data_IF_495299088188
#
_entry.id   IF_495299088188
#
_cell.length_a   1.000
_cell.length_b   1.000
_cell.length_c   1.000
_cell.angle_alpha   90.00
_cell.angle_beta   90.00
_cell.angle_gamma   90.00
#
_symmetry.space_group_name_H-M   'P 1'
#
loop_
_entity.id
_entity.type
_entity.pdbx_description
1 polymer ?
#
# COMPACT_ATOMS: atom_id res chain seq x y z
N UNK A 1 4.51 88.29 -4.05
CA UNK A 1 3.23 87.59 -4.59
C UNK A 1 3.65 86.47 -5.63
N UNK A 2 4.07 85.62 -5.57
CA UNK A 2 4.21 84.30 -6.55
C UNK A 2 3.93 82.76 -5.37
N UNK A 3 2.88 82.47 -5.76
CA UNK A 3 1.85 81.26 -5.01
C UNK A 3 2.54 80.19 -6.47
N UNK A 4 3.82 79.57 -6.24
CA UNK A 4 3.67 78.55 -6.99
C UNK A 4 2.98 77.44 -6.51
N UNK A 5 1.96 76.41 -7.07
CA UNK A 5 1.27 75.61 -6.76
C UNK A 5 1.74 74.67 -7.73
N UNK A 6 2.58 73.53 -6.68
CA UNK A 6 2.93 72.59 -7.57
C UNK A 6 1.90 71.83 -7.96
N UNK A 7 1.91 70.94 -9.13
CA UNK A 7 0.98 70.22 -10.14
C UNK A 7 1.41 68.85 -9.74
N UNK A 8 0.54 68.53 -8.23
CA UNK A 8 0.56 67.08 -8.42
C UNK A 8 -0.80 65.91 -8.91
N UNK A 9 -0.63 66.22 -9.98
CA UNK A 9 -1.57 65.51 -10.79
C UNK A 9 -0.66 64.02 -11.25
N UNK A 10 -1.00 63.32 -10.31
CA UNK A 10 -0.01 61.44 -11.22
C UNK A 10 0.42 60.75 -9.87
N UNK A 11 0.90 61.81 -8.71
CA UNK A 11 1.49 61.17 -8.54
C UNK A 11 0.75 59.61 -7.25
N UNK A 12 -0.73 60.37 -6.86
CA UNK A 12 -1.19 58.91 -6.48
C UNK A 12 -1.56 57.66 -7.11
N UNK A 13 -1.43 57.62 -8.43
CA UNK A 13 -1.62 57.07 -9.57
C UNK A 13 -0.06 56.03 -9.76
N UNK A 14 0.61 56.82 -9.83
CA UNK A 14 2.38 56.14 -9.72
C UNK A 14 2.69 55.33 -8.81
N UNK A 15 2.14 55.78 -7.25
CA UNK A 15 2.42 54.96 -5.73
C UNK A 15 1.53 53.92 -5.89
N UNK A 16 0.25 53.84 -6.60
CA UNK A 16 -0.81 52.84 -6.33
C UNK A 16 -0.15 51.96 -7.69
N UNK A 17 0.52 52.07 -8.65
CA UNK A 17 1.29 51.12 -9.38
C UNK A 17 1.90 50.43 -8.98
N UNK A 18 2.98 51.06 -8.23
CA UNK A 18 4.01 50.66 -7.56
C UNK A 18 4.00 49.76 -7.14
N UNK A 19 2.92 50.12 -5.85
CA UNK A 19 1.91 49.22 -4.94
C UNK A 19 2.04 47.90 -5.42
N UNK A 20 0.82 48.35 -6.60
CA UNK A 20 0.49 46.79 -7.26
C UNK A 20 1.50 46.37 -8.08
N UNK A 21 1.91 46.43 -8.30
CA UNK A 21 3.24 46.23 -9.26
C UNK A 21 4.08 45.00 -8.21
N UNK A 22 4.70 45.45 -6.81
CA UNK A 22 4.93 45.29 -5.68
C UNK A 22 4.73 44.31 -5.14
N UNK A 23 3.27 44.30 -4.95
CA UNK A 23 2.27 42.94 -4.06
C UNK A 23 1.59 42.23 -5.19
N UNK A 24 0.84 42.57 -5.74
CA UNK A 24 0.06 41.75 -6.94
C UNK A 24 1.21 41.01 -7.84
N UNK A 25 2.30 41.32 -8.49
CA UNK A 25 2.79 40.13 -9.21
C UNK A 25 3.08 38.99 -8.59
N UNK A 26 3.98 39.59 -7.53
CA UNK A 26 4.51 38.66 -6.54
C UNK A 26 3.79 37.68 -6.41
N UNK A 27 2.30 37.92 -5.68
CA UNK A 27 1.30 37.20 -5.53
C UNK A 27 0.66 36.47 -6.43
N UNK A 28 0.58 36.71 -7.73
CA UNK A 28 0.45 36.44 -8.84
C UNK A 28 0.79 34.61 -9.21
N UNK A 29 2.21 35.37 -8.73
CA UNK A 29 3.31 34.44 -9.81
C UNK A 29 3.77 33.39 -8.60
N UNK A 30 3.25 33.66 -7.24
CA UNK A 30 2.78 32.55 -5.77
C UNK A 30 1.74 31.63 -5.77
N UNK A 31 1.12 31.87 -7.28
CA UNK A 31 -0.79 30.70 -6.97
C UNK A 31 0.49 29.43 -7.93
N UNK A 32 1.10 29.43 -8.80
CA UNK A 32 1.28 28.44 -9.39
C UNK A 32 2.44 27.42 -8.47
N UNK A 33 3.09 28.41 -7.94
CA UNK A 33 3.87 27.86 -6.99
C UNK A 33 3.06 27.16 -5.77
N UNK A 34 2.45 27.38 -5.24
CA UNK A 34 1.02 26.82 -4.00
C UNK A 34 0.93 25.60 -4.63
N UNK A 35 0.30 25.69 -6.07
CA UNK A 35 -0.14 24.82 -6.67
C UNK A 35 1.20 23.33 -6.88
N UNK A 36 1.81 23.90 -7.20
CA UNK A 36 2.99 22.47 -7.27
C UNK A 36 3.01 21.88 -6.01
N UNK A 37 3.40 22.43 -4.87
CA UNK A 37 3.55 21.94 -3.18
C UNK A 37 2.38 21.23 -2.98
N UNK A 38 0.83 22.00 -3.43
CA UNK A 38 -0.22 21.24 -2.71
C UNK A 38 -0.27 20.22 -3.98
N UNK A 39 -0.05 20.11 -4.89
CA UNK A 39 0.18 18.53 -5.45
C UNK A 39 1.05 17.46 -5.18
N UNK A 40 2.55 18.02 -4.83
CA UNK A 40 3.26 17.18 -4.02
C UNK A 40 2.89 15.91 -2.65
N UNK A 41 2.24 17.19 -1.90
CA UNK A 41 0.97 17.09 -0.49
C UNK A 41 0.17 15.87 -1.04
N UNK A 42 -0.48 16.22 -1.97
CA UNK A 42 -1.75 15.34 -2.95
C UNK A 42 -0.78 13.71 -3.20
N UNK A 43 0.45 13.72 -3.71
CA UNK A 43 0.92 12.65 -3.92
C UNK A 43 1.54 12.13 -2.88
N UNK A 44 2.00 12.35 -1.68
CA UNK A 44 2.66 12.39 -0.39
C UNK A 44 1.36 11.10 -0.07
N UNK A 45 -0.02 12.08 0.55
CA UNK A 45 -0.90 11.29 0.70
C UNK A 45 -1.19 10.37 -0.04
N UNK A 46 -1.59 10.34 -1.15
CA UNK A 46 -1.75 9.03 -2.27
C UNK A 46 -0.62 7.78 -2.03
N UNK A 47 0.33 8.15 -1.79
CA UNK A 47 1.40 7.10 -1.63
C UNK A 47 1.36 6.51 -0.23
N UNK A 48 0.93 7.25 0.83
CA UNK A 48 1.04 6.67 2.31
C UNK A 48 -0.10 5.86 2.15
N UNK A 49 -1.41 5.91 1.04
CA UNK A 49 -2.31 5.11 1.13
C UNK A 49 -1.87 3.92 0.58
N UNK A 50 -1.63 4.04 -0.51
CA UNK A 50 -0.50 2.75 -1.25
C UNK A 50 0.32 2.41 -0.35
N UNK A 51 1.11 2.41 0.40
CA UNK A 51 2.13 1.84 1.26
C UNK A 51 1.30 1.45 2.09
N UNK A 52 0.22 1.86 3.05
CA UNK A 52 -0.03 1.53 4.01
C UNK A 52 -1.19 -0.14 3.80
N UNK A 53 -1.93 0.32 2.05
CA UNK A 53 -2.39 -1.01 1.75
C UNK A 53 -1.54 -2.21 1.48
N UNK A 54 -0.65 -2.11 0.83
CA UNK A 54 0.98 -2.84 0.56
C UNK A 54 1.02 -3.56 1.75
N UNK A 55 1.23 -2.90 3.04
CA UNK A 55 0.95 -3.77 3.90
C UNK A 55 -0.14 -4.63 4.94
N UNK A 56 -1.09 -4.40 4.17
CA UNK A 56 -2.36 -5.13 4.53
C UNK A 56 -2.04 -6.73 3.46
N UNK A 57 -1.31 -6.58 2.62
CA UNK A 57 -1.16 -8.04 1.39
C UNK A 57 0.34 -8.94 2.21
N UNK A 58 1.45 -7.42 1.94
CA UNK A 58 2.64 -7.97 2.26
C UNK A 58 2.85 -7.71 3.72
N UNK A 59 3.04 -8.36 4.70
CA UNK A 59 3.09 -8.26 5.50
C UNK A 59 4.88 -8.23 6.17
N UNK A 60 6.06 -8.35 5.42
CA UNK A 60 7.02 -8.48 5.54
C UNK A 60 7.51 -8.93 6.88
N UNK A 61 7.12 -9.95 6.88
CA UNK A 61 7.72 -11.02 8.10
C UNK A 61 6.38 -12.08 8.51
N UNK A 62 7.35 -12.70 8.54
CA UNK A 62 5.57 -13.90 9.98
C UNK A 62 4.95 -12.83 11.45
N UNK A 63 3.71 -12.92 10.91
CA UNK A 63 3.15 -12.51 11.84
C UNK A 63 3.46 -12.77 12.96
N UNK A 64 3.06 -12.28 14.08
CA UNK A 64 3.56 -12.10 15.81
C UNK A 64 3.05 -13.07 16.51
N UNK A 65 1.77 -13.76 16.04
CA UNK A 65 0.75 -14.18 16.99
C UNK A 65 0.04 -15.69 16.43
N UNK A 66 -0.05 -16.87 16.47
CA UNK A 66 -0.52 -17.97 15.90
C UNK A 66 -1.42 -18.65 16.87
N UNK A 67 -2.25 -18.59 17.11
CA UNK A 67 -2.96 -19.59 18.32
C UNK A 67 -3.26 -20.79 17.19
N UNK A 68 -2.23 -22.12 17.70
CA UNK A 68 -3.14 -23.25 17.20
C UNK A 68 -3.17 -24.99 18.23
N UNK A 69 -3.75 -25.54 17.32
CA UNK A 69 -4.71 -26.13 19.18
C UNK A 69 -3.85 -27.22 19.57
N UNK A 70 -4.16 -27.56 20.44
CA UNK A 70 -2.97 -28.52 21.30
C UNK A 70 -1.61 -27.85 21.81
N UNK A 71 -1.34 -26.53 21.45
CA UNK A 71 -0.36 -25.72 21.92
C UNK A 71 0.91 -25.97 21.37
N UNK A 72 0.47 -26.21 19.93
CA UNK A 72 0.91 -26.24 18.99
C UNK A 72 0.73 -24.85 18.16
N UNK A 73 2.33 -23.59 18.65
CA UNK A 73 1.74 -22.38 17.73
C UNK A 73 2.06 -22.73 16.21
N UNK A 74 1.33 -22.21 15.46
CA UNK A 74 1.62 -21.95 13.68
C UNK A 74 1.75 -20.48 13.47
N UNK A 75 2.90 -20.49 13.27
CA UNK A 75 3.36 -19.57 12.48
C UNK A 75 2.71 -18.63 11.31
N UNK A 76 1.90 -17.87 11.21
CA UNK A 76 1.20 -17.43 9.87
C UNK A 76 2.49 -17.11 9.00
N UNK A 77 2.33 -17.93 7.77
CA UNK A 77 3.09 -17.65 6.95
C UNK A 77 2.84 -16.52 5.71
N UNK A 78 3.25 -15.75 6.18
CA UNK A 78 3.15 -13.99 4.90
C UNK A 78 3.97 -14.00 3.69
N UNK A 79 3.14 -13.48 2.96
CA UNK A 79 3.59 -12.49 1.67
C UNK A 79 4.28 -11.36 2.18
N UNK A 80 5.74 -11.86 1.80
CA UNK A 80 6.42 -10.67 2.24
C UNK A 80 7.18 -9.20 0.70
N UNK A 81 7.43 -8.35 1.31
CA UNK A 81 8.23 -6.76 0.34
C UNK A 81 8.60 -6.43 2.02
N UNK A 82 9.68 -5.97 1.15
CA UNK A 82 10.57 -5.18 2.09
C UNK A 82 10.35 -3.67 2.13
N UNK A 83 10.30 -2.71 3.28
CA UNK A 83 10.07 -1.19 3.14
C UNK A 83 10.57 -0.65 1.77
N UNK A 84 12.02 -1.33 1.29
CA UNK A 84 12.85 -0.47 -0.04
C UNK A 84 12.18 -1.13 -1.41
N UNK A 85 11.41 -2.22 -1.18
CA UNK A 85 10.43 -2.97 -2.57
C UNK A 85 9.28 -1.72 -2.83
N UNK A 86 8.60 -1.46 -1.66
CA UNK A 86 7.18 -1.01 -1.56
C UNK A 86 7.31 0.90 -2.06
N UNK A 87 8.76 1.29 -1.18
CA UNK A 87 9.49 2.82 -1.89
C UNK A 87 10.19 2.78 -3.28
N UNK A 88 10.44 1.45 -3.86
CA UNK A 88 10.71 1.42 -5.24
C UNK A 88 9.23 1.65 -6.14
N UNK A 89 8.00 0.79 -5.34
CA UNK A 89 6.67 0.68 -6.36
C UNK A 89 6.39 2.25 -6.24
N UNK A 90 6.47 3.25 -5.17
CA UNK A 90 5.96 4.55 -4.98
C UNK A 90 6.81 5.31 -6.42
N UNK A 91 7.60 5.38 -6.39
CA UNK A 91 8.63 5.92 -6.91
C UNK A 91 8.06 5.29 -8.65
N UNK A 92 8.09 4.42 -9.06
CA UNK A 92 7.62 4.16 -10.57
C UNK A 92 6.56 4.34 -10.52
N UNK A 93 5.24 3.85 -9.39
CA UNK A 93 4.01 3.76 -10.44
C UNK A 93 3.00 5.19 -9.89
N UNK A 94 3.81 5.89 -8.67
CA UNK A 94 3.03 7.11 -8.42
C UNK A 94 3.76 8.52 -8.66
N UNK A 95 5.35 8.70 -8.48
CA UNK A 95 5.61 9.83 -8.90
C UNK A 95 6.40 9.84 -10.07
N UNK A 96 6.70 8.60 -10.68
CA UNK A 96 7.05 8.74 -12.14
C UNK A 96 5.88 9.42 -13.08
N UNK A 97 6.44 9.79 -13.95
CA UNK A 97 6.20 10.52 -15.50
C UNK A 97 5.49 9.06 -16.75
N UNK A 98 4.15 8.67 -16.23
CA UNK A 98 3.68 7.76 -16.79
C UNK A 98 2.61 8.02 -17.57
N UNK A 99 3.03 7.12 -18.90
CA UNK A 99 1.99 7.16 -19.94
C UNK A 99 1.00 6.10 -19.88
N UNK A 100 -0.19 6.05 -20.60
CA UNK A 100 -1.93 5.65 -21.31
C UNK A 100 -0.91 4.15 -21.05
N UNK A 101 -0.04 3.77 -22.01
CA UNK A 101 0.56 2.35 -21.92
C UNK A 101 1.32 2.12 -21.00
N UNK A 102 1.87 2.52 -20.01
CA UNK A 102 2.87 1.94 -19.19
C UNK A 102 1.84 1.36 -17.88
N UNK A 103 2.08 0.27 -18.12
CA UNK A 103 0.90 -0.99 -16.92
C UNK A 103 2.29 -1.45 -15.91
N UNK A 104 1.63 -1.01 -14.74
CA UNK A 104 2.33 -1.82 -13.90
C UNK A 104 2.83 -2.86 -13.55
N UNK A 105 4.02 -3.49 -13.17
CA UNK A 105 4.35 -5.06 -13.51
C UNK A 105 5.06 -5.26 -12.04
N UNK A 106 5.21 -6.71 -11.86
CA UNK A 106 6.03 -7.08 -10.75
C UNK A 106 6.76 -6.48 -10.39
N UNK A 107 7.82 -6.21 -11.72
CA UNK A 107 9.28 -5.61 -11.24
C UNK A 107 9.14 -4.57 -11.06
N UNK A 108 8.41 -3.64 -10.97
CA UNK A 108 8.59 -2.47 -10.48
C UNK A 108 8.98 -2.69 -8.97
N UNK A 109 8.85 -3.30 -8.13
CA UNK A 109 9.52 -3.82 -7.18
C UNK A 109 11.16 -3.34 -7.02
N UNK A 110 11.61 -3.47 -7.68
CA UNK A 110 13.12 -3.28 -8.14
C UNK A 110 13.20 -2.67 -9.01
N UNK A 111 12.84 -1.40 -8.77
CA UNK A 111 13.01 -0.16 -9.41
C UNK A 111 14.21 0.48 -9.31
N UNK A 112 15.02 0.90 -9.86
CA UNK A 112 16.13 1.94 -9.44
C UNK A 112 16.05 3.29 -9.53
N UNK A 113 15.17 4.05 -10.27
CA UNK A 113 14.95 5.32 -11.66
C UNK A 113 13.51 5.67 -11.31
N UNK A 114 12.97 6.81 -11.86
CA UNK A 114 11.69 7.03 -12.59
C UNK A 114 11.47 6.50 -13.44
N UNK A 115 10.48 6.32 -14.13
CA UNK A 115 10.26 5.74 -15.14
C UNK A 115 9.68 7.29 -16.24
N UNK A 116 10.56 7.27 -16.89
CA UNK A 116 10.22 8.75 -18.03
C UNK A 116 10.36 9.97 -17.44
N UNK A 117 11.35 9.92 -16.18
CA UNK A 117 11.09 10.98 -14.91
C UNK A 117 10.66 11.18 -13.96
N UNK A 118 10.34 11.73 -12.99
CA UNK A 118 9.42 12.77 -12.21
C UNK A 118 8.26 13.56 -13.15
N UNK A 119 7.27 13.71 -12.13
CA UNK A 119 6.02 14.19 -12.58
C UNK A 119 6.76 15.79 -13.64
N UNK A 120 6.24 15.93 -14.85
CA UNK A 120 5.97 16.91 -15.02
C UNK A 120 6.02 18.50 -14.85
N UNK A 121 4.76 18.29 -14.03
CA UNK A 121 4.35 19.77 -13.07
C UNK A 121 5.35 20.32 -12.27
N UNK A 122 6.37 18.90 -11.82
CA UNK A 122 7.53 19.34 -10.78
C UNK A 122 8.79 19.92 -11.00
N UNK A 123 8.47 20.80 -11.73
CA UNK A 123 9.94 21.25 -12.60
C UNK A 123 9.95 23.13 -12.26
N UNK A 124 11.16 23.11 -11.69
CA UNK A 124 11.18 24.65 -11.60
C UNK A 124 11.10 25.56 -13.44
N UNK A 125 11.32 27.06 -12.79
CA UNK A 125 11.28 27.94 -13.84
C UNK A 125 12.43 27.49 -15.50
N UNK A 126 13.24 27.07 -14.77
CA UNK A 126 14.35 26.48 -15.62
C UNK A 126 14.50 24.98 -16.23
N UNK A 127 13.41 24.27 -15.70
CA UNK A 127 13.03 23.24 -16.43
C UNK A 127 13.37 22.04 -14.95
N UNK A 128 14.55 22.55 -14.01
CA UNK A 128 14.85 21.27 -13.02
C UNK A 128 13.85 21.07 -12.58
N UNK A 129 14.00 19.71 -12.42
CA UNK A 129 13.19 18.92 -11.29
C UNK A 129 12.81 18.94 -9.97
N UNK A 130 12.26 19.19 -8.92
CA UNK A 130 12.07 19.26 -7.85
C UNK A 130 12.10 18.15 -7.28
N UNK A 131 11.69 16.73 -7.62
CA UNK A 131 11.92 15.20 -7.50
C UNK A 131 13.09 15.10 -8.05
N UNK A 132 14.49 15.06 -8.09
CA UNK A 132 15.61 14.64 -8.50
C UNK A 132 15.79 13.33 -8.41
N UNK A 133 16.23 13.07 -7.74
CA UNK A 133 16.62 11.94 -6.88
C UNK A 133 15.27 10.87 -6.21
N UNK A 134 15.88 9.39 -6.84
CA UNK A 134 14.34 8.60 -6.55
C UNK A 134 14.86 8.65 -4.93
N UNK A 135 16.10 8.69 -4.70
CA UNK A 135 16.51 8.63 -2.94
C UNK A 135 15.46 9.55 -2.10
N UNK A 136 15.28 10.59 -2.47
CA UNK A 136 14.53 11.70 -1.97
C UNK A 136 13.09 11.23 -1.63
N UNK A 137 12.63 10.15 -1.61
CA UNK A 137 11.93 9.36 -1.49
C UNK A 137 11.89 8.19 0.15
N UNK A 138 11.11 8.41 1.11
CA UNK A 138 11.60 7.90 1.99
C UNK A 138 9.91 7.00 2.69
N UNK A 139 10.02 5.91 2.79
CA UNK A 139 8.66 5.32 3.64
C UNK A 139 9.28 4.71 4.63
N UNK A 140 8.60 4.10 5.78
CA UNK A 140 8.42 3.40 6.63
C UNK A 140 7.22 3.09 7.05
N UNK A 141 6.67 1.71 7.04
CA UNK A 141 5.97 0.85 7.40
C UNK A 141 5.82 -0.23 8.24
N UNK A 142 4.74 -0.10 9.23
CA UNK A 142 4.56 -0.55 10.37
C UNK A 142 3.34 -1.92 10.36
N UNK A 143 3.35 -2.62 10.77
CA UNK A 143 2.49 -4.33 10.88
C UNK A 143 2.56 -4.23 12.53
N UNK A 144 1.71 -3.60 13.18
CA UNK A 144 1.69 -3.93 14.77
C UNK A 144 0.00 -4.41 15.32
N UNK A 145 0.16 -4.84 16.57
CA UNK A 145 -1.16 -5.37 17.21
C UNK A 145 -1.81 -4.26 17.09
N UNK A 146 -3.52 -4.50 16.96
CA UNK A 146 -4.26 -3.15 16.84
C UNK A 146 -4.13 -2.80 18.67
N UNK A 147 -4.51 -1.73 18.75
CA UNK A 147 -4.33 -1.14 20.02
C UNK A 147 -6.35 -1.18 20.08
N UNK A 148 -6.13 -1.31 21.57
CA UNK A 148 -7.33 -1.59 22.89
C UNK A 148 -7.96 -2.62 22.26
N UNK A 149 -9.68 -2.64 23.00
CA UNK A 149 -10.28 -3.96 23.09
C UNK A 149 -10.69 -4.68 21.88
N UNK A 150 -9.92 -4.37 20.36
CA UNK A 150 -9.79 -5.33 19.59
C UNK A 150 -9.16 -6.60 19.37
N UNK A 151 -8.30 -6.60 20.30
CA UNK A 151 -7.45 -7.93 20.36
C UNK A 151 -8.63 -8.73 21.37
N UNK A 152 -9.69 -8.00 22.09
CA UNK A 152 -10.21 -9.11 23.56
C UNK A 152 -11.41 -9.24 22.39
N UNK A 153 -11.74 -8.84 20.97
CA UNK A 153 -12.98 -9.45 20.22
C UNK A 153 -12.57 -10.40 19.38
N UNK A 154 -10.93 -10.20 19.03
CA UNK A 154 -10.80 -11.35 17.84
C UNK A 154 -10.18 -12.65 19.21
N UNK A 155 -10.05 -12.45 20.12
CA UNK A 155 -9.41 -13.41 21.12
C UNK A 155 -10.31 -14.98 20.78
N UNK A 156 -11.99 -14.66 21.33
CA UNK A 156 -13.13 -15.53 20.80
C UNK A 156 -13.13 -16.07 19.45
N UNK A 157 -13.06 -15.23 18.37
CA UNK A 157 -12.93 -15.82 17.51
C UNK A 157 -11.85 -16.79 17.40
N UNK A 158 -10.72 -16.28 17.51
CA UNK A 158 -9.39 -17.12 17.11
C UNK A 158 -9.59 -18.34 17.98
N UNK A 159 -10.27 -18.20 19.53
CA UNK A 159 -10.84 -19.74 20.31
C UNK A 159 -11.54 -20.53 19.34
N UNK A 160 -12.90 -19.82 19.06
CA UNK A 160 -13.41 -20.38 18.14
C UNK A 160 -12.92 -21.02 16.39
N UNK A 161 -11.60 -20.53 15.75
CA UNK A 161 -11.07 -21.02 14.52
C UNK A 161 -9.90 -22.06 14.83
N UNK A 162 -10.00 -21.87 16.19
CA UNK A 162 -8.63 -22.58 16.49
C UNK A 162 -9.39 -24.33 16.99
N UNK A 163 -10.52 -24.14 16.92
CA UNK A 163 -11.21 -25.83 17.41
C UNK A 163 -11.70 -26.30 16.27
N UNK A 164 -11.36 -25.42 14.56
CA UNK A 164 -12.24 -26.16 13.81
C UNK A 164 -10.65 -26.53 12.52
N UNK A 165 -9.88 -26.10 13.00
CA UNK A 165 -8.80 -27.20 12.21
C UNK A 165 -7.30 -26.59 12.63
N UNK A 166 -6.39 -26.54 11.39
CA UNK A 166 -4.96 -25.28 11.19
C UNK A 166 -5.18 -24.28 10.85
N UNK A 167 -6.49 -23.30 10.95
CA UNK A 167 -7.07 -21.87 10.64
C UNK A 167 -5.55 -21.16 11.85
N UNK A 168 -5.43 -20.19 11.06
CA UNK A 168 -4.44 -19.43 12.16
C UNK A 168 -4.65 -17.94 11.74
N UNK A 169 -4.95 -17.20 12.69
CA UNK A 169 -5.20 -15.96 12.38
C UNK A 169 -4.04 -14.76 12.29
N UNK A 170 -4.30 -13.59 11.48
CA UNK A 170 -3.32 -12.74 11.76
C UNK A 170 -3.57 -11.80 13.03
N UNK A 171 -2.76 -11.46 13.97
CA UNK A 171 -3.41 -10.69 14.61
C UNK A 171 -2.76 -9.22 15.11
N UNK A 172 -2.07 -8.88 13.80
CA UNK A 172 -1.80 -6.92 13.77
C UNK A 172 -2.02 -6.56 12.77
N UNK A 173 -3.81 -6.20 13.05
CA UNK A 173 -4.54 -5.43 12.57
C UNK A 173 -4.23 -4.16 12.46
N UNK A 174 -2.90 -3.81 13.14
CA UNK A 174 -2.65 -2.22 12.57
C UNK A 174 -1.98 -2.23 11.85
N UNK A 175 -2.01 -1.51 10.35
CA UNK A 175 -0.94 -1.39 9.28
C UNK A 175 -0.76 0.25 8.60
N UNK A 176 0.16 0.19 9.04
CA UNK A 176 0.67 1.53 9.52
C UNK A 176 1.88 2.10 8.08
N UNK A 177 1.77 3.44 7.57
CA UNK A 177 2.69 3.68 5.94
C UNK A 177 2.74 5.38 6.33
N UNK A 178 4.33 5.48 6.93
CA UNK A 178 4.67 7.03 6.21
C UNK A 178 5.68 7.25 5.85
N UNK A 179 4.62 8.39 4.19
CA UNK A 179 6.03 8.34 3.05
C UNK A 179 6.44 9.89 3.31
N UNK A 180 7.49 9.98 3.59
CA UNK A 180 8.09 11.43 3.40
C UNK A 180 9.00 11.95 1.44
N UNK A 181 8.43 12.31 0.99
CA UNK A 181 8.61 13.30 -0.57
C UNK A 181 9.84 14.11 -0.22
N UNK A 182 11.28 14.12 -0.57
CA UNK A 182 11.99 15.62 -0.30
C UNK A 182 12.03 15.97 -1.57
N UNK A 183 11.81 17.37 -1.60
CA UNK A 183 11.56 18.49 -2.97
C UNK A 183 12.67 19.42 -2.51
N UNK A 184 13.41 19.52 -4.13
CA UNK A 184 14.33 20.83 -4.18
C UNK A 184 13.74 22.07 -4.02
N UNK A 185 13.71 23.50 -3.09
CA UNK A 185 13.09 24.02 -2.92
C UNK A 185 13.36 25.09 -4.62
N UNK A 186 12.72 26.00 -4.75
CA UNK A 186 12.55 26.20 -6.09
C UNK A 186 13.53 27.63 -6.14
N UNK A 187 14.50 28.03 -6.42
CA UNK A 187 15.84 28.56 -6.95
C UNK A 187 15.31 30.19 -7.54
N UNK A 188 14.76 31.09 -5.94
CA UNK A 188 14.20 32.44 -7.05
C UNK A 188 15.62 33.08 -6.81
N UNK A 189 16.57 33.50 -7.69
CA UNK A 189 17.60 33.66 -7.74
C UNK A 189 17.48 35.40 -7.07
N UNK A 190 18.55 35.43 -5.81
CA UNK A 190 18.64 36.46 -5.05
C UNK A 190 17.11 37.30 -4.30
N UNK A 191 15.94 36.84 -4.08
CA UNK A 191 15.27 37.48 -3.33
C UNK A 191 14.49 36.49 -2.17
N UNK A 192 14.63 35.74 -2.12
CA UNK A 192 14.00 34.64 -1.19
C UNK A 192 15.13 33.50 -0.91
N UNK A 193 15.10 32.75 0.58
CA UNK A 193 15.85 31.87 1.02
C UNK A 193 17.18 30.87 -0.02
N UNK A 194 18.26 31.00 0.16
CA UNK A 194 18.59 30.32 -0.89
C UNK A 194 18.84 28.37 -0.30
N UNK A 195 18.63 28.02 -1.37
CA UNK A 195 18.60 26.60 -1.10
C UNK A 195 18.57 25.89 0.05
N UNK A 196 16.87 25.59 0.09
CA UNK A 196 16.39 24.65 1.02
C UNK A 196 15.67 23.70 0.53
N UNK A 197 15.94 22.75 1.13
CA UNK A 197 14.97 21.44 1.08
C UNK A 197 13.61 21.14 1.52
N UNK A 198 12.43 21.14 0.85
CA UNK A 198 11.04 20.64 1.78
C UNK A 198 10.92 19.54 1.84
N UNK A 199 10.51 19.36 3.16
CA UNK A 199 10.21 17.81 3.42
C UNK A 199 8.28 17.86 3.21
N UNK A 200 7.54 16.81 2.64
CA UNK A 200 6.15 16.72 2.67
C UNK A 200 6.28 15.19 2.95
N UNK A 201 5.19 15.01 4.20
CA UNK A 201 5.37 13.97 5.12
C UNK A 201 4.12 13.40 5.05
N UNK A 202 3.27 12.37 5.00
CA UNK A 202 1.81 12.16 5.62
C UNK A 202 2.17 10.38 5.95
N UNK A 203 0.76 10.11 6.40
CA UNK A 203 0.70 8.84 7.51
C UNK A 203 -0.75 8.50 7.22
N UNK A 204 -0.39 7.71 7.17
CA UNK A 204 -1.56 6.64 6.84
C UNK A 204 -1.65 5.29 7.61
N UNK A 205 -3.46 5.20 8.62
CA UNK A 205 -3.20 4.05 9.25
C UNK A 205 -4.31 3.56 8.70
N UNK A 206 -4.10 1.57 8.22
CA UNK A 206 -5.06 0.76 8.39
C UNK A 206 -5.83 -0.10 9.17
N UNK A 207 -6.81 -0.27 9.69
CA UNK A 207 -7.28 -1.04 10.36
C UNK A 207 -7.96 -2.48 9.84
N UNK A 208 -7.35 -3.55 9.67
CA UNK A 208 -7.58 -4.71 8.82
C UNK A 208 -7.14 -5.76 9.06
N UNK A 209 -7.60 -7.08 7.92
CA UNK A 209 -6.88 -8.17 8.89
C UNK A 209 -7.15 -9.21 7.61
N UNK A 210 -5.94 -9.71 7.01
CA UNK A 210 -5.98 -10.29 5.40
C UNK A 210 -6.11 -11.59 5.67
N UNK A 211 -6.99 -12.00 5.83
CA UNK A 211 -7.32 -14.36 5.55
C UNK A 211 -7.15 -14.41 4.66
N UNK A 212 -6.87 -13.79 3.76
CA UNK A 212 -6.71 -14.77 2.17
C UNK A 212 -5.26 -13.82 1.10
N UNK A 213 -4.82 -12.91 2.26
CA UNK A 213 -3.72 -12.02 1.65
C UNK A 213 -2.60 -12.67 0.81
N UNK A 214 -2.03 -14.13 1.04
CA UNK A 214 -1.70 -15.24 0.98
C UNK A 214 -1.38 -15.37 -0.49
N UNK A 215 -2.91 -15.17 -1.17
CA UNK A 215 -3.05 -15.92 -2.38
C UNK A 215 -3.95 -17.26 -2.38
N UNK A 216 -3.96 -17.74 -3.76
CA UNK A 216 -5.07 -19.25 -3.58
C UNK A 216 -4.56 -20.20 -3.05
N UNK A 217 -3.42 -20.74 -3.54
CA UNK A 217 -3.07 -21.91 -3.47
C UNK A 217 -1.30 -21.64 -3.07
N UNK A 218 -0.34 -21.77 -2.21
CA UNK A 218 0.95 -21.74 -2.19
C UNK A 218 1.21 -22.48 -0.57
N UNK A 219 1.70 -23.75 -1.02
CA UNK A 219 1.80 -24.75 0.51
C UNK A 219 3.13 -24.09 1.31
N UNK A 220 3.95 -23.31 1.08
CA UNK A 220 4.81 -22.44 1.64
C UNK A 220 3.99 -21.37 2.52
N UNK A 221 3.03 -20.68 2.69
CA UNK A 221 2.22 -19.63 2.90
C UNK A 221 0.89 -20.19 3.18
N UNK A 222 0.41 -19.35 4.47
CA UNK A 222 -0.97 -19.35 5.08
C UNK A 222 -1.82 -18.95 3.89
N UNK A 223 -1.95 -19.47 2.92
CA UNK A 223 -2.76 -18.86 1.63
C UNK A 223 -4.45 -19.81 1.70
N UNK A 224 -5.39 -19.12 1.02
CA UNK A 224 -6.57 -19.46 1.08
C UNK A 224 -7.38 -20.88 1.00
N UNK A 225 -6.36 -21.86 0.11
CA UNK A 225 -6.65 -23.10 0.30
C UNK A 225 -5.97 -24.22 1.57
N UNK A 226 -4.93 -23.66 2.30
CA UNK A 226 -3.98 -23.80 3.49
C UNK A 226 -4.88 -23.88 4.79
N UNK A 227 -5.70 -22.31 4.89
CA UNK A 227 -6.93 -22.69 6.00
C UNK A 227 -8.14 -22.79 6.10
N UNK A 228 -8.33 -23.13 4.48
CA UNK A 228 -9.81 -23.48 4.43
C UNK A 228 -9.85 -25.17 4.35
N UNK A 229 -8.66 -25.84 3.77
CA UNK A 229 -8.69 -27.38 3.63
C UNK A 229 -8.40 -27.48 4.89
N UNK A 230 -8.03 -26.87 6.36
CA UNK A 230 -8.57 -27.45 7.90
C UNK A 230 -10.23 -27.60 8.49
N UNK A 231 -10.89 -26.72 7.68
CA UNK A 231 -12.15 -26.67 7.91
C UNK A 231 -12.91 -27.41 7.23
N UNK A 232 -12.65 -28.14 6.29
CA UNK A 232 -13.51 -29.28 5.84
C UNK A 232 -13.81 -30.64 6.77
N UNK A 233 -14.84 -31.10 6.85
CA UNK A 233 -14.58 -32.27 7.79
C UNK A 233 -13.81 -33.13 7.42
N UNK A 234 -13.69 -33.70 6.02
CA UNK A 234 -12.63 -35.13 5.32
C UNK A 234 -11.08 -34.48 6.00
N UNK A 235 -10.88 -33.06 6.26
CA UNK A 235 -9.55 -33.07 7.03
C UNK A 235 -9.61 -34.02 8.28
N UNK A 236 -9.97 -34.60 8.75
CA UNK A 236 -10.49 -35.48 9.89
C UNK A 236 -10.25 -36.95 9.44
N UNK A 237 -10.69 -36.95 8.81
CA UNK A 237 -11.03 -38.29 7.97
C UNK A 237 -9.44 -38.19 6.67
N UNK A 238 -8.96 -37.70 6.19
CA UNK A 238 -7.59 -37.27 5.64
C UNK A 238 -6.43 -37.73 6.74
N UNK A 239 -6.20 -38.04 7.53
CA UNK A 239 -5.58 -39.20 8.83
C UNK A 239 -4.62 -40.55 7.30
N UNK A 240 -3.58 -40.32 7.56
CA UNK A 240 -3.18 -41.64 7.47
C UNK A 240 -2.88 -42.63 8.67
N UNK A 241 -3.18 -43.98 8.85
CA UNK A 241 -2.71 -44.84 9.54
C UNK A 241 -1.89 -45.98 8.62
N UNK A 242 -0.49 -45.70 9.17
CA UNK A 242 0.32 -46.96 8.70
C UNK A 242 0.69 -46.49 7.34
N UNK A 243 0.53 -45.38 6.55
CA UNK A 243 0.67 -44.95 5.25
C UNK A 243 -0.99 -45.35 4.26
N UNK A 244 -1.53 -46.13 4.81
CA UNK A 244 -2.87 -45.66 4.45
C UNK A 244 -4.27 -44.78 4.59
N UNK A 245 -4.60 -43.67 3.27
CA UNK A 245 -5.32 -42.86 3.72
C UNK A 245 -6.93 -43.39 3.82
N UNK A 246 -7.65 -43.18 5.09
CA UNK A 246 -8.95 -43.81 5.60
C UNK A 246 -10.02 -43.66 4.49
N UNK A 247 -10.09 -42.27 4.04
CA UNK A 247 -10.99 -41.65 2.82
C UNK A 247 -10.84 -42.88 1.37
N UNK A 248 -9.45 -43.07 1.08
CA UNK A 248 -9.28 -44.25 -0.15
C UNK A 248 -10.66 -45.46 0.48
N UNK A 249 -10.44 -45.84 1.40
CA UNK A 249 -10.98 -47.36 1.90
C UNK A 249 -12.49 -46.88 2.14
N UNK A 250 -12.95 -45.81 2.78
CA UNK A 250 -14.58 -45.70 2.42
C UNK A 250 -15.08 -45.28 1.12
N UNK A 251 -14.19 -44.32 0.83
CA UNK A 251 -14.79 -44.36 -0.86
C UNK A 251 -14.91 -45.55 -1.60
N UNK A 252 -13.81 -46.46 -1.43
CA UNK A 252 -13.88 -47.66 -2.24
C UNK A 252 -14.97 -48.72 -1.98
N UNK A 253 -14.99 -48.43 -0.65
CA UNK A 253 -16.49 -49.52 0.23
C UNK A 253 -17.76 -48.80 -0.18
N UNK A 254 -17.74 -47.83 -0.32
CA UNK A 254 -19.31 -46.66 -0.38
C UNK A 254 -19.12 -47.14 -2.02
N UNK A 255 -18.30 -47.11 -2.82
CA UNK A 255 -18.08 -47.50 -4.60
C UNK A 255 -19.03 -48.94 -5.00
N UNK A 256 -18.76 -49.90 -3.82
CA UNK A 256 -19.56 -50.95 -4.21
C UNK A 256 -21.04 -51.03 -4.47
N UNK A 257 -21.29 -50.08 -3.82
CA UNK A 257 -22.99 -49.56 -3.65
C UNK A 257 -23.55 -48.49 -4.51
N UNK A 258 -22.57 -47.50 -4.87
CA UNK A 258 -22.64 -46.27 -5.15
C UNK A 258 -21.74 -45.86 -6.18
N UNK A 259 -21.65 -46.33 -7.39
CA UNK A 259 -20.69 -46.48 -8.37
C UNK A 259 -20.29 -44.85 -8.60
N UNK A 260 -20.70 -43.86 -8.79
CA UNK A 260 -20.71 -42.14 -8.22
C UNK A 260 -20.04 -42.10 -7.33
N UNK A 261 -19.82 -42.73 -6.07
CA UNK A 261 -19.32 -42.48 -5.08
C UNK A 261 -17.62 -42.41 -5.13
N UNK A 262 -17.02 -42.82 -6.37
CA UNK A 262 -15.41 -42.91 -6.96
C UNK A 262 -15.73 -42.11 -7.40
N UNK A 263 -16.47 -41.29 -7.92
CA UNK A 263 -16.02 -39.46 -8.32
C UNK A 263 -16.01 -38.53 -7.52
N UNK A 264 -16.30 -38.89 -6.16
CA UNK A 264 -16.20 -38.02 -5.53
C UNK A 264 -15.03 -37.67 -5.06
N UNK A 265 -14.51 -36.27 -4.60
CA UNK A 265 -13.04 -35.98 -4.24
C UNK A 265 -13.52 -34.63 -3.00
N UNK A 266 -13.50 -36.03 -2.26
CA UNK A 266 -13.55 -34.98 -0.33
C UNK A 266 -12.88 -34.18 -0.26
N UNK A 267 -13.50 -33.30 -0.02
CA UNK A 267 -12.38 -31.52 0.04
C UNK A 267 -11.77 -31.05 -0.48
N UNK A 268 -11.91 -31.60 -1.87
CA UNK A 268 -11.53 -30.26 -3.04
C UNK A 268 -11.71 -28.95 -2.63
N UNK A 269 -11.27 -28.40 -2.76
CA UNK A 269 -10.81 -26.83 -2.44
C UNK A 269 -10.28 -26.31 -3.32
N UNK A 270 -10.80 -25.34 -4.25
CA UNK A 270 -10.17 -24.94 -5.74
C UNK A 270 -10.33 -23.22 -5.73
N UNK A 271 -9.93 -22.50 -4.68
CA UNK A 271 -10.18 -21.15 -4.95
C UNK A 271 -10.29 -20.03 -5.79
N UNK A 272 -9.42 -20.63 -7.04
CA UNK A 272 -9.29 -19.79 -8.56
C UNK A 272 -10.13 -20.60 -9.80
N UNK A 273 -11.03 -21.29 -9.36
CA UNK A 273 -11.69 -21.30 -10.03
C UNK A 273 -12.98 -20.80 -9.99
N UNK A 274 -12.94 -19.55 -11.43
CA UNK A 274 -13.65 -18.64 -11.31
C UNK A 274 -14.61 -19.26 -12.63
N UNK A 275 -15.93 -18.86 -12.59
CA UNK A 275 -17.12 -19.62 -14.20
C UNK A 275 -16.52 -19.17 -14.77
N UNK A 276 -16.94 -19.93 -16.62
CA UNK A 276 -16.42 -19.64 -17.44
C UNK A 276 -16.33 -18.65 -18.46
N UNK A 277 -17.67 -18.02 -17.83
CA UNK A 277 -18.79 -16.97 -18.28
C UNK A 277 -17.97 -15.48 -17.62
N UNK A 278 -17.34 -15.67 -16.73
CA UNK A 278 -16.30 -14.74 -16.09
C UNK A 278 -15.12 -14.22 -16.58
N UNK A 279 -14.30 -15.61 -17.57
CA UNK A 279 -13.01 -15.10 -17.78
C UNK A 279 -13.27 -14.73 -19.70
N UNK A 280 -13.16 -13.14 -19.35
CA UNK A 280 -12.90 -13.13 -21.15
C UNK A 280 -12.08 -11.89 -21.35
#
# INVERSE_FOLDING_TARGET
MVNRHSRSGGQAMIELLIVAGFVLVPLFLAIPLLGKYLDVRAAAVQTSRYAAWERTVWFGGDAASSLGWFGVSRRWQANEKTDDQIRREIGVRHLSETGTSDAFSNSDRSAGNFKGGSKALWQDRNGQKLLADYNDIQNKVDNNPAPGTLNKILTPIANFASTLGPFVLEMNAEYGAKVTIKIKDIDFDHYLAKTSTADFSETNVLLANGWNANGPDDSAKTSAKQQVKGLVPTSILAAEIEGVKIMDYVLGALSVFLPEASKLEPGKIEPDIVPADRLK
#
